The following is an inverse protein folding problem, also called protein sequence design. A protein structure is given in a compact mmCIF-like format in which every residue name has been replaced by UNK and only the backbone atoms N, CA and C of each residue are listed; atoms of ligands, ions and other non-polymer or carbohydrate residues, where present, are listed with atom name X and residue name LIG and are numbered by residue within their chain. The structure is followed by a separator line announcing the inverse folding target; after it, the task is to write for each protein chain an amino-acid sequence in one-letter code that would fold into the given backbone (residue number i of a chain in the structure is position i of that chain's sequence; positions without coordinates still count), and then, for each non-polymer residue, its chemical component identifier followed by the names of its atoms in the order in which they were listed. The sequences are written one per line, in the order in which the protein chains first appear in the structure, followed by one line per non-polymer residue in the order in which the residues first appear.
data_IF_603057341900
#
_entry.id   IF_603057341900
#
_cell.length_a   1.000
_cell.length_b   1.000
_cell.length_c   1.000
_cell.angle_alpha   90.00
_cell.angle_beta   90.00
_cell.angle_gamma   90.00
#
_symmetry.space_group_name_H-M   'P 1'
#
loop_
_entity.id
_entity.type
_entity.pdbx_description
1 polymer ?
#
# COMPACT_ATOMS: atom_id res chain seq x y z
N UNK A 1 -0.74 27.51 23.81
CA UNK A 1 -0.32 26.67 24.75
C UNK A 1 0.33 25.38 24.15
N UNK A 2 1.31 25.46 24.77
CA UNK A 2 2.72 24.37 24.24
C UNK A 2 1.67 23.14 25.36
N UNK A 3 1.66 22.05 24.55
CA UNK A 3 1.56 21.01 25.03
C UNK A 3 2.48 19.71 25.29
N UNK A 4 2.87 19.76 26.82
CA UNK A 4 3.75 18.49 27.10
C UNK A 4 3.45 17.54 26.72
N UNK A 5 5.10 17.01 26.03
CA UNK A 5 4.55 15.87 25.38
C UNK A 5 4.56 15.72 24.19
N UNK A 6 3.64 16.85 23.45
CA UNK A 6 3.55 16.65 22.01
C UNK A 6 4.78 17.10 21.30
N UNK A 7 5.87 17.97 21.43
CA UNK A 7 6.83 18.11 21.12
C UNK A 7 8.31 17.06 20.94
N UNK A 8 7.85 16.53 22.25
CA UNK A 8 9.25 15.32 21.80
C UNK A 8 8.43 14.64 20.67
N UNK A 9 7.25 13.56 20.46
CA UNK A 9 6.51 13.14 19.69
C UNK A 9 7.21 13.57 18.36
N UNK A 10 7.00 15.21 18.30
CA UNK A 10 6.80 15.77 16.99
C UNK A 10 8.62 15.62 16.63
N UNK A 11 9.34 15.61 17.42
CA UNK A 11 10.99 15.42 17.22
C UNK A 11 11.34 14.28 17.15
N UNK A 12 10.90 13.11 17.33
CA UNK A 12 10.54 11.61 17.25
C UNK A 12 10.36 11.52 15.51
N UNK A 13 9.14 11.68 15.22
CA UNK A 13 8.44 11.89 13.96
C UNK A 13 9.43 12.51 12.89
N UNK A 14 10.21 13.60 13.19
CA UNK A 14 11.30 14.70 12.40
C UNK A 14 12.39 13.67 11.76
N UNK A 15 12.43 12.91 13.50
CA UNK A 15 14.06 12.25 13.05
C UNK A 15 13.68 11.00 12.44
N UNK A 16 12.91 10.22 12.40
CA UNK A 16 12.63 8.71 11.74
C UNK A 16 12.19 9.23 10.59
N UNK A 17 11.72 10.14 10.36
CA UNK A 17 11.34 10.57 8.23
C UNK A 17 12.55 11.29 8.18
N UNK A 18 13.59 12.05 8.23
CA UNK A 18 14.82 12.93 7.95
C UNK A 18 15.95 12.09 8.10
N UNK A 19 16.11 10.67 9.48
CA UNK A 19 17.40 10.27 9.78
C UNK A 19 17.52 8.75 9.70
N UNK A 20 16.48 8.16 10.02
CA UNK A 20 16.26 6.65 9.73
C UNK A 20 16.64 6.08 8.32
N UNK A 21 17.64 5.21 8.61
CA UNK A 21 17.74 4.76 7.18
C UNK A 21 17.22 3.79 6.86
N UNK A 22 16.65 2.42 7.75
CA UNK A 22 15.65 1.53 7.33
C UNK A 22 14.17 2.43 6.89
N UNK A 23 13.76 3.03 7.65
CA UNK A 23 12.42 3.74 7.40
C UNK A 23 12.58 4.27 5.49
N UNK A 24 14.08 5.27 5.22
CA UNK A 24 14.31 5.49 4.00
C UNK A 24 14.19 4.37 3.21
N UNK A 25 15.14 3.13 3.46
CA UNK A 25 15.18 1.98 2.67
C UNK A 25 13.65 1.58 2.18
N UNK A 26 13.21 1.00 3.11
CA UNK A 26 11.98 0.74 2.88
C UNK A 26 10.99 1.33 1.67
N UNK A 27 10.90 2.87 2.13
CA UNK A 27 10.44 3.84 1.16
C UNK A 27 10.85 3.45 -0.19
N UNK A 28 11.59 3.94 -0.38
CA UNK A 28 12.58 3.61 -1.77
C UNK A 28 12.02 2.03 -2.48
N UNK A 29 12.53 1.21 -1.75
CA UNK A 29 12.25 -0.26 -2.28
C UNK A 29 11.04 -0.57 -2.54
N UNK A 30 9.62 0.06 -1.90
CA UNK A 30 8.59 -0.29 -1.58
C UNK A 30 8.28 0.91 -3.27
N UNK A 31 8.58 1.75 -3.79
CA UNK A 31 8.03 2.33 -4.95
C UNK A 31 9.17 1.80 -6.43
N UNK A 32 10.42 1.28 -5.89
CA UNK A 32 11.07 0.53 -6.86
C UNK A 32 10.60 -0.87 -7.10
N UNK A 33 9.43 -1.46 -6.02
CA UNK A 33 9.02 -2.62 -6.21
C UNK A 33 7.97 -2.32 -7.16
N UNK A 34 6.89 -1.15 -6.80
CA UNK A 34 5.85 -1.25 -7.34
C UNK A 34 6.05 -0.98 -8.93
N UNK A 35 7.14 0.15 -9.45
CA UNK A 35 7.71 -0.21 -11.18
C UNK A 35 7.95 -1.08 -11.56
N UNK A 36 8.75 -2.31 -10.99
CA UNK A 36 9.00 -3.79 -10.92
C UNK A 36 7.68 -4.43 -11.43
N UNK A 37 6.69 -3.96 -10.60
CA UNK A 37 5.43 -4.58 -10.84
C UNK A 37 4.33 -3.99 -11.67
N UNK A 38 4.88 -3.13 -11.99
CA UNK A 38 4.05 -2.46 -13.33
C UNK A 38 3.48 -1.49 -13.31
N UNK A 39 3.25 -0.88 -11.98
CA UNK A 39 2.41 0.08 -11.74
C UNK A 39 3.37 1.20 -11.83
N UNK A 40 2.42 2.01 -12.98
CA UNK A 40 2.71 3.30 -13.06
C UNK A 40 2.00 4.54 -13.02
N UNK A 41 0.91 4.46 -12.36
CA UNK A 41 0.14 5.61 -11.95
C UNK A 41 -0.32 5.01 -10.76
N UNK A 42 -0.64 6.26 -9.50
CA UNK A 42 -1.26 6.42 -8.71
C UNK A 42 -2.51 7.12 -8.42
N UNK A 43 -3.41 6.53 -7.58
CA UNK A 43 -3.58 5.59 -6.58
C UNK A 43 -4.13 4.25 -7.46
N UNK A 44 -2.95 3.17 -6.92
CA UNK A 44 -3.24 1.79 -7.51
C UNK A 44 -3.27 0.79 -6.71
N UNK A 45 -4.45 0.01 -6.90
CA UNK A 45 -4.73 -1.26 -5.42
C UNK A 45 -4.61 -2.86 -5.88
N UNK A 46 -3.35 -3.44 -5.33
CA UNK A 46 -3.31 -4.48 -6.15
C UNK A 46 -4.05 -5.51 -4.76
N UNK A 47 -5.07 -6.27 -5.18
CA UNK A 47 -5.40 -7.26 -4.34
C UNK A 47 -4.92 -8.44 -4.63
N UNK A 48 -4.73 -9.19 -3.43
CA UNK A 48 -3.71 -10.24 -3.40
C UNK A 48 -4.82 -11.86 -2.50
N UNK A 49 -5.16 -12.50 -3.11
CA UNK A 49 -5.73 -13.64 -2.57
C UNK A 49 -4.78 -14.81 -1.67
N UNK A 50 -4.96 -15.12 0.31
CA UNK A 50 -4.02 -15.73 0.31
C UNK A 50 -4.08 -16.46 0.32
N UNK A 51 -5.35 -17.09 0.13
CA UNK A 51 -5.75 -18.59 0.31
C UNK A 51 -5.24 -18.83 -1.13
N UNK A 52 -5.66 -18.56 -2.41
CA UNK A 52 -5.63 -19.40 -4.11
C UNK A 52 -4.71 -18.83 -4.29
N UNK A 53 -3.65 -17.67 -4.05
CA UNK A 53 -2.78 -16.84 -4.01
C UNK A 53 -2.78 -16.07 -5.76
N UNK A 54 -3.99 -15.65 -6.00
CA UNK A 54 -4.50 -15.24 -7.31
C UNK A 54 -4.49 -13.76 -6.85
N UNK A 55 -3.94 -12.72 -7.90
CA UNK A 55 -3.73 -11.45 -7.82
C UNK A 55 -4.40 -11.08 -8.85
N UNK A 56 -5.21 -9.66 -8.47
CA UNK A 56 -6.18 -8.38 -9.62
C UNK A 56 -5.27 -7.04 -9.57
N UNK A 57 -4.78 -6.21 -10.42
CA UNK A 57 -4.11 -5.02 -10.02
C UNK A 57 -5.56 -3.66 -10.76
N UNK A 58 -5.80 -2.94 -10.13
CA UNK A 58 -7.05 -1.86 -9.85
C UNK A 58 -6.14 -0.57 -10.17
N UNK A 59 -5.80 0.10 -11.42
CA UNK A 59 -5.06 1.39 -11.85
C UNK A 59 -6.16 2.64 -11.29
N UNK A 60 -6.29 3.41 -10.82
CA UNK A 60 -7.01 4.61 -10.22
C UNK A 60 -7.65 4.27 -8.67
N UNK A 61 -8.35 5.06 -8.10
CA UNK A 61 -9.22 4.50 -7.21
C UNK A 61 -10.38 4.25 -7.50
N UNK A 62 -10.56 2.74 -7.25
CA UNK A 62 -11.64 2.33 -7.38
C UNK A 62 -12.95 2.26 -6.42
N UNK A 63 -14.25 2.38 -7.07
CA UNK A 63 -15.38 3.40 -5.90
C UNK A 63 -15.27 1.28 -4.90
N UNK A 64 -16.53 1.38 -4.73
CA UNK A 64 -16.75 0.15 -3.81
C UNK A 64 -17.40 -1.08 -4.21
N UNK A 65 -18.42 -0.74 -5.87
CA UNK A 65 -18.90 -1.45 -6.52
C UNK A 65 -17.87 -2.45 -6.85
N UNK A 66 -16.61 -1.92 -7.87
CA UNK A 66 -15.71 -2.16 -8.33
C UNK A 66 -14.51 -2.99 -7.70
N UNK A 67 -14.86 -2.24 -6.24
CA UNK A 67 -13.79 -3.59 -5.58
C UNK A 67 -14.64 -4.27 -4.95
N UNK A 68 -15.67 -4.59 -4.59
CA UNK A 68 -16.29 -5.86 -4.48
C UNK A 68 -15.99 -6.77 -5.62
N UNK A 69 -16.03 -6.30 -6.76
CA UNK A 69 -16.60 -6.73 -7.98
C UNK A 69 -14.99 -7.63 -8.32
N UNK A 70 -13.94 -6.85 -8.01
CA UNK A 70 -12.64 -7.99 -8.05
C UNK A 70 -12.79 -9.06 -7.01
N UNK A 71 -13.19 -8.43 -5.94
CA UNK A 71 -13.04 -9.62 -4.79
C UNK A 71 -14.18 -10.63 -5.18
N UNK A 72 -14.66 -10.40 -5.64
CA UNK A 72 -15.96 -11.76 -5.49
C UNK A 72 -14.78 -12.41 -7.41
N UNK A 73 -13.92 -11.41 -8.02
CA UNK A 73 -13.45 -12.69 -9.05
C UNK A 73 -12.53 -13.44 -8.67
N UNK A 74 -11.96 -12.67 -7.62
CA UNK A 74 -10.67 -13.48 -6.85
C UNK A 74 -11.14 -14.78 -6.01
N UNK A 75 -11.96 -14.43 -5.64
CA UNK A 75 -12.92 -15.44 -4.80
C UNK A 75 -13.57 -16.73 -5.55
N UNK A 76 -13.86 -16.91 -6.78
CA UNK A 76 -14.65 -17.41 -7.41
C UNK A 76 -13.73 -18.50 -7.89
N UNK A 77 -14.23 -19.93 -7.43
CA UNK A 77 -13.40 -20.81 -8.20
C UNK A 77 -13.53 -21.17 -9.08
N UNK A 78 -12.35 -21.70 -9.61
CA UNK A 78 -12.28 -22.26 -10.92
C UNK A 78 -12.97 -23.57 -10.81
N UNK A 79 -14.70 -23.63 -10.31
CA UNK A 79 -14.85 -25.20 -10.37
C UNK A 79 -14.98 -25.56 -11.91
N UNK A 80 -14.36 -25.93 -12.72
CA UNK A 80 -13.95 -26.86 -13.83
C UNK A 80 -13.39 -28.33 -14.10
#
# INVERSE_FOLDING_TARGET
PQIPGLEDRQHFIDNCASSNPAVRQTVVSQAHKAGLDGITATPTLVIKDKHSRRSITLQGAPDGNVLLSAIDWLASTKDL
#
